data_IF_192777093096
#
_entry.id   IF_192777093096
#
_cell.length_a   1.000
_cell.length_b   1.000
_cell.length_c   1.000
_cell.angle_alpha   90.00
_cell.angle_beta   90.00
_cell.angle_gamma   90.00
#
_symmetry.space_group_name_H-M   'P 1'
#
loop_
_entity.id
_entity.type
_entity.pdbx_description
1 polymer ?
#
# COMPACT_ATOMS: atom_id res chain seq x y z
N UNK A 1 15.98 -12.50 -26.90
CA UNK A 1 15.14 -13.22 -25.64
C UNK A 1 15.22 -12.30 -24.64
N UNK A 2 14.29 -11.35 -24.71
CA UNK A 2 14.07 -10.64 -23.78
C UNK A 2 13.23 -11.13 -22.83
N UNK A 3 14.23 -11.15 -21.69
CA UNK A 3 13.92 -11.51 -20.50
C UNK A 3 13.00 -10.52 -20.32
N UNK A 4 11.54 -10.29 -20.02
CA UNK A 4 10.84 -9.74 -19.13
C UNK A 4 10.77 -10.46 -17.82
N UNK A 5 11.66 -10.43 -16.93
CA UNK A 5 11.07 -10.86 -15.64
C UNK A 5 10.13 -10.77 -14.92
N UNK A 6 9.16 -11.33 -14.66
CA UNK A 6 8.18 -11.91 -13.86
C UNK A 6 8.59 -11.00 -12.24
N UNK A 7 8.51 -9.48 -12.07
CA UNK A 7 9.02 -9.35 -10.59
C UNK A 7 7.64 -9.84 -10.12
N UNK A 8 6.82 -10.50 -10.27
CA UNK A 8 5.86 -10.49 -9.58
C UNK A 8 5.86 -12.34 -8.51
N UNK A 9 7.19 -12.42 -8.96
CA UNK A 9 7.22 -14.11 -8.68
C UNK A 9 8.31 -14.11 -7.98
N UNK A 10 8.58 -13.11 -7.56
CA UNK A 10 10.28 -13.20 -6.63
C UNK A 10 9.74 -12.98 -4.51
N UNK A 11 10.75 -14.06 -4.41
CA UNK A 11 9.95 -14.19 -2.91
C UNK A 11 10.32 -12.65 -2.03
N UNK A 12 11.42 -11.94 -2.30
CA UNK A 12 11.28 -10.52 -1.71
C UNK A 12 10.25 -9.82 -1.93
N UNK A 13 9.33 -9.72 -2.57
CA UNK A 13 8.58 -9.20 -3.59
C UNK A 13 7.19 -8.97 -2.16
N UNK A 14 7.38 -10.31 -2.38
CA UNK A 14 6.21 -10.29 -1.17
C UNK A 14 6.09 -10.17 0.45
N UNK A 15 7.66 -10.45 0.78
CA UNK A 15 7.99 -9.95 2.06
C UNK A 15 7.93 -8.17 2.73
N UNK A 16 8.15 -7.48 1.38
CA UNK A 16 8.42 -5.96 1.06
C UNK A 16 7.09 -5.26 0.86
N UNK A 17 5.58 -5.82 0.36
CA UNK A 17 4.82 -5.42 0.45
C UNK A 17 3.46 -5.57 1.30
N UNK A 18 2.81 -4.52 1.78
CA UNK A 18 1.91 -4.73 2.87
C UNK A 18 0.59 -4.20 2.38
N UNK A 19 -0.41 -4.82 2.72
CA UNK A 19 -1.69 -4.56 2.56
C UNK A 19 -2.30 -3.38 3.73
N UNK A 20 -3.33 -2.13 3.84
CA UNK A 20 -3.49 -1.64 4.85
C UNK A 20 -4.70 -1.37 4.73
N UNK A 21 -6.01 -1.85 5.62
CA UNK A 21 -7.13 -1.26 5.66
C UNK A 21 -7.22 0.05 6.75
N UNK A 22 -7.46 1.16 5.69
CA UNK A 22 -7.71 2.26 6.40
C UNK A 22 -9.49 3.22 6.57
N UNK A 23 -9.22 4.22 7.49
CA UNK A 23 -10.81 4.55 6.76
C UNK A 23 -10.21 5.90 7.34
N UNK A 24 -10.77 7.08 6.19
CA UNK A 24 -10.02 8.50 6.14
C UNK A 24 -11.50 8.96 7.03
N UNK A 25 -11.77 9.99 8.08
CA UNK A 25 -12.45 10.06 9.01
C UNK A 25 -12.65 12.02 8.27
N UNK A 26 -13.61 12.65 8.27
CA UNK A 26 -13.66 14.57 7.95
C UNK A 26 -14.98 14.22 9.18
N UNK A 27 -14.92 15.31 9.74
CA UNK A 27 -15.81 15.41 10.83
C UNK A 27 -16.02 17.16 10.91
N UNK A 28 -17.24 17.49 9.99
CA UNK A 28 -17.91 18.95 10.83
C UNK A 28 -19.08 19.01 11.74
N UNK A 29 -19.42 19.97 11.90
CA UNK A 29 -20.79 20.24 13.17
C UNK A 29 -21.49 20.08 12.08
N UNK A 30 -21.63 19.70 11.10
CA UNK A 30 -23.31 19.45 10.49
C UNK A 30 -23.51 17.85 9.69
N UNK A 31 -22.26 17.12 9.57
CA UNK A 31 -21.94 16.49 8.78
C UNK A 31 -20.85 15.42 8.46
N UNK A 32 -20.45 14.28 9.11
CA UNK A 32 -19.25 13.56 8.75
C UNK A 32 -18.58 12.73 7.78
N UNK A 33 -17.80 12.42 7.24
CA UNK A 33 -17.71 11.45 5.63
C UNK A 33 -16.71 10.55 5.98
N UNK A 34 -16.88 9.29 6.02
CA UNK A 34 -16.13 8.45 5.90
C UNK A 34 -15.49 8.27 4.45
N UNK A 35 -14.36 7.57 4.30
CA UNK A 35 -14.09 6.98 3.29
C UNK A 35 -13.17 5.63 3.38
N UNK A 36 -13.49 4.27 3.66
CA UNK A 36 -13.20 3.28 3.56
C UNK A 36 -11.56 3.30 2.66
N UNK A 37 -10.60 2.78 2.34
CA UNK A 37 -9.53 2.32 1.46
C UNK A 37 -9.09 1.09 1.85
N UNK A 38 -8.36 0.50 0.80
CA UNK A 38 -6.95 -0.30 0.88
C UNK A 38 -5.92 0.36 0.15
N UNK A 39 -4.75 -0.04 1.05
CA UNK A 39 -3.57 0.89 0.49
C UNK A 39 -2.66 0.06 0.49
N UNK A 40 -2.18 -0.34 -0.88
CA UNK A 40 -0.68 -0.97 -1.29
C UNK A 40 0.27 -0.36 -1.01
N UNK A 41 1.28 -0.67 0.00
CA UNK A 41 2.45 0.23 0.19
C UNK A 41 3.74 -0.93 0.09
N UNK A 42 4.26 -0.74 -0.30
CA UNK A 42 5.95 -1.27 -0.50
C UNK A 42 6.98 -0.47 0.33
N UNK A 43 7.72 -1.26 1.10
CA UNK A 43 9.19 -0.82 1.59
C UNK A 43 10.18 -0.06 0.72
N UNK A 44 10.61 0.66 1.44
CA UNK A 44 11.49 1.76 0.98
C UNK A 44 12.98 1.08 1.39
N UNK A 45 14.17 0.56 0.87
CA UNK A 45 15.19 0.09 1.65
C UNK A 45 16.06 -1.08 1.77
N UNK A 46 16.86 -1.55 1.91
CA UNK A 46 17.27 -2.69 2.05
C UNK A 46 17.10 -3.24 3.67
N UNK A 47 16.52 -4.45 3.56
CA UNK A 47 16.11 -5.39 4.64
C UNK A 47 15.56 -4.80 6.27
N UNK A 48 16.21 -3.86 6.55
CA UNK A 48 16.03 -3.69 7.85
C UNK A 48 15.29 -2.16 8.03
N UNK A 49 15.00 -1.48 7.15
CA UNK A 49 14.46 -0.03 6.74
C UNK A 49 12.46 -0.80 7.17
N UNK A 50 12.16 0.55 8.17
CA UNK A 50 10.63 0.63 8.50
C UNK A 50 9.38 1.59 7.51
N UNK A 51 10.17 1.92 6.66
CA UNK A 51 10.03 2.90 5.72
C UNK A 51 9.02 2.65 4.97
N UNK A 52 7.81 3.04 4.33
CA UNK A 52 6.91 2.22 3.33
C UNK A 52 6.53 3.48 2.72
N UNK A 53 6.05 2.98 1.25
CA UNK A 53 5.27 4.10 -0.09
C UNK A 53 4.49 3.69 0.11
N UNK A 54 3.66 4.60 -0.34
CA UNK A 54 2.26 4.08 -0.88
C UNK A 54 2.18 4.06 -2.38
N UNK A 55 1.90 2.90 -2.85
CA UNK A 55 2.08 2.16 -4.53
C UNK A 55 0.95 2.48 -4.69
N UNK A 56 -0.50 2.08 -4.38
CA UNK A 56 -1.27 1.75 -4.87
C UNK A 56 -2.21 2.48 -3.63
N UNK A 57 -3.93 3.36 -3.99
CA UNK A 57 -4.93 3.43 -3.06
C UNK A 57 -6.42 2.92 -4.22
N UNK A 58 -6.85 1.56 -3.31
CA UNK A 58 -8.64 1.61 -3.63
C UNK A 58 -9.39 2.34 -2.79
N UNK A 59 -10.54 2.83 -3.38
CA UNK A 59 -11.11 3.51 -2.42
C UNK A 59 -12.70 2.43 -2.31
N UNK A 60 -13.49 2.40 -1.50
CA UNK A 60 -14.54 1.07 -1.32
C UNK A 60 -15.66 2.11 -0.79
#
# INVERSE_FOLDING_TARGET
MDHEHDEQGHVLWKRDRIELRSVGIDIGSSTSHLIFSTLVMRRQGAVLSSRFELAERRID
#
